data_IF_963125779343
#
_entry.id   IF_963125779343
#
_cell.length_a   1.000
_cell.length_b   1.000
_cell.length_c   1.000
_cell.angle_alpha   90.00
_cell.angle_beta   90.00
_cell.angle_gamma   90.00
#
_symmetry.space_group_name_H-M   'P 1'
#
loop_
_entity.id
_entity.type
_entity.pdbx_description
1 polymer ?
#
# COMPACT_ATOMS: atom_id res chain seq x y z
N UNK A 1 -38.48 -28.94 15.56
CA UNK A 1 -38.41 -30.03 15.62
C UNK A 1 -38.23 -30.04 17.18
N UNK A 2 -38.03 -29.35 18.29
CA UNK A 2 -38.28 -29.83 19.16
C UNK A 2 -39.62 -28.96 20.13
N UNK A 3 -40.32 -28.68 19.68
CA UNK A 3 -41.91 -28.82 19.56
C UNK A 3 -42.74 -29.69 19.23
N UNK A 4 -42.32 -30.17 18.35
CA UNK A 4 -42.66 -31.37 17.84
C UNK A 4 -42.27 -32.50 18.15
N UNK A 5 -41.73 -32.96 19.21
CA UNK A 5 -40.97 -33.84 19.90
C UNK A 5 -41.15 -33.77 21.34
N UNK A 6 -42.26 -32.66 21.71
CA UNK A 6 -42.20 -32.35 22.89
C UNK A 6 -41.09 -31.71 24.11
N UNK A 7 -39.91 -31.72 23.68
CA UNK A 7 -38.24 -31.46 24.59
C UNK A 7 -38.48 -30.25 24.59
N UNK A 8 -37.85 -29.93 26.04
CA UNK A 8 -37.36 -28.30 25.97
C UNK A 8 -36.39 -27.75 25.01
N UNK A 9 -36.29 -26.58 24.63
CA UNK A 9 -35.41 -26.34 23.13
C UNK A 9 -34.58 -25.95 23.94
N UNK A 10 -33.28 -26.00 23.43
CA UNK A 10 -31.74 -26.27 23.91
C UNK A 10 -31.36 -25.22 24.19
N UNK A 11 -30.72 -24.78 25.17
CA UNK A 11 -29.78 -23.44 25.35
C UNK A 11 -28.98 -23.52 23.81
N UNK A 12 -28.20 -22.28 23.27
CA UNK A 12 -27.09 -22.56 22.15
C UNK A 12 -26.30 -21.57 22.90
N UNK A 13 -25.14 -22.27 23.57
CA UNK A 13 -23.71 -21.53 23.19
C UNK A 13 -22.89 -21.14 22.48
N UNK A 14 -22.32 -19.95 21.68
CA UNK A 14 -21.74 -20.16 20.54
C UNK A 14 -20.35 -19.16 21.29
N UNK A 15 -19.64 -19.41 20.55
CA UNK A 15 -17.97 -18.56 20.27
C UNK A 15 -18.23 -17.54 19.21
N UNK A 16 -18.31 -16.33 19.39
CA UNK A 16 -18.91 -15.84 17.60
C UNK A 16 -18.53 -14.14 17.79
N UNK A 17 -16.69 -13.97 19.07
CA UNK A 17 -17.20 -12.61 18.96
C UNK A 17 -17.27 -11.55 18.10
N UNK A 18 -16.17 -12.04 16.85
CA UNK A 18 -16.14 -11.66 16.06
C UNK A 18 -16.86 -11.48 14.68
N UNK A 19 -18.21 -12.08 15.00
CA UNK A 19 -19.67 -11.96 14.21
C UNK A 19 -20.17 -10.91 15.03
N UNK A 20 -20.17 -10.66 16.13
CA UNK A 20 -20.79 -10.05 16.77
C UNK A 20 -19.96 -8.38 16.89
N UNK A 21 -19.07 -8.39 16.72
CA UNK A 21 -18.30 -7.06 16.99
C UNK A 21 -17.53 -6.52 15.37
N UNK A 22 -17.28 -7.13 14.83
CA UNK A 22 -16.52 -6.85 13.00
C UNK A 22 -17.14 -5.86 12.82
N UNK A 23 -18.76 -5.50 12.54
CA UNK A 23 -19.29 -4.74 11.83
C UNK A 23 -19.39 -3.03 12.48
N UNK A 24 -19.27 -2.88 12.90
CA UNK A 24 -19.45 -1.68 13.81
C UNK A 24 -18.12 -0.73 13.53
N UNK A 25 -16.88 -1.34 13.01
CA UNK A 25 -16.08 -0.21 12.68
C UNK A 25 -15.10 -0.46 11.03
N UNK A 26 -14.86 0.37 10.14
CA UNK A 26 -14.16 0.17 9.09
C UNK A 26 -13.19 1.70 9.20
N UNK A 27 -12.36 1.05 8.45
CA UNK A 27 -10.72 2.38 8.25
C UNK A 27 -11.34 2.58 6.88
N UNK A 28 -10.82 3.68 6.96
CA UNK A 28 -10.66 4.80 5.65
C UNK A 28 -9.04 4.85 5.40
N UNK A 29 -8.67 4.60 4.16
CA UNK A 29 -7.19 4.94 3.83
C UNK A 29 -7.31 5.71 2.63
N UNK A 30 -6.22 6.36 2.54
CA UNK A 30 -6.21 7.27 1.13
C UNK A 30 -4.69 6.39 0.56
N UNK A 31 -5.10 6.52 -0.86
CA UNK A 31 -4.23 5.89 -1.96
C UNK A 31 -3.60 6.89 -2.64
N UNK A 32 -2.41 7.63 -2.24
CA UNK A 32 -1.72 8.61 -3.18
C UNK A 32 -0.67 8.57 -4.25
N UNK A 33 -0.09 6.97 -4.12
CA UNK A 33 0.45 7.14 -5.49
C UNK A 33 0.21 5.76 -5.82
N UNK A 34 0.65 5.11 -7.04
CA UNK A 34 0.29 3.72 -7.55
C UNK A 34 1.97 3.60 -8.55
N UNK A 35 3.00 2.55 -7.75
CA UNK A 35 3.86 2.08 -8.30
C UNK A 35 3.43 0.66 -9.46
N UNK A 36 3.32 1.02 -10.63
CA UNK A 36 3.52 -0.06 -12.21
C UNK A 36 4.25 -0.67 -12.62
N UNK A 37 4.70 -1.34 -12.99
CA UNK A 37 5.22 -1.94 -14.39
C UNK A 37 4.96 -1.93 -15.55
N UNK A 38 3.32 -1.41 -15.41
CA UNK A 38 2.73 -1.22 -16.53
C UNK A 38 2.71 0.46 -17.26
N UNK A 39 3.55 1.35 -16.45
CA UNK A 39 3.60 2.24 -17.43
C UNK A 39 4.39 2.19 -18.73
N UNK A 40 3.51 2.71 -19.90
CA UNK A 40 3.82 2.81 -20.89
C UNK A 40 5.35 3.59 -21.27
N UNK A 41 6.52 2.56 -21.23
CA UNK A 41 7.65 3.72 -21.46
C UNK A 41 7.93 3.87 -22.97
N UNK A 42 7.20 4.96 -23.22
CA UNK A 42 7.32 5.78 -23.77
C UNK A 42 8.74 5.37 -25.03
N UNK A 43 8.56 5.03 -26.39
CA UNK A 43 9.72 4.57 -27.08
C UNK A 43 11.30 4.65 -26.59
N UNK A 44 11.80 4.02 -26.17
CA UNK A 44 12.87 3.75 -25.99
C UNK A 44 13.49 4.09 -27.55
N UNK A 45 14.28 5.11 -27.26
CA UNK A 45 14.72 5.94 -28.56
C UNK A 45 15.90 5.18 -29.16
N UNK A 46 16.18 3.91 -30.13
CA UNK A 46 17.18 3.62 -30.63
C UNK A 46 18.69 4.38 -30.83
N UNK A 47 19.89 3.76 -29.65
CA UNK A 47 20.91 4.53 -30.05
C UNK A 47 22.01 3.47 -31.37
N UNK A 48 22.53 4.07 -31.38
CA UNK A 48 23.37 3.85 -32.62
C UNK A 48 24.45 2.44 -31.27
N UNK A 49 25.22 2.76 -30.63
CA UNK A 49 25.91 1.82 -29.74
C UNK A 49 24.94 1.51 -28.54
N UNK A 50 24.04 0.80 -28.21
CA UNK A 50 23.04 -0.12 -27.22
C UNK A 50 24.12 -1.23 -27.41
N UNK A 51 23.94 -1.42 -25.83
CA UNK A 51 24.23 -2.90 -25.46
C UNK A 51 23.94 -3.91 -26.29
N UNK A 52 24.58 -4.86 -26.68
CA UNK A 52 24.06 -6.48 -26.80
C UNK A 52 22.61 -6.59 -26.59
N UNK A 53 22.24 -6.83 -25.23
CA UNK A 53 21.52 -7.23 -24.07
C UNK A 53 19.82 -6.60 -25.10
N UNK A 54 20.04 -4.91 -24.91
CA UNK A 54 19.16 -4.50 -25.37
C UNK A 54 18.27 -4.38 -26.93
N UNK A 55 19.66 -4.80 -27.43
CA UNK A 55 19.33 -5.22 -28.92
C UNK A 55 18.77 -6.44 -29.42
N UNK A 56 19.35 -7.50 -28.40
CA UNK A 56 18.66 -9.00 -28.24
C UNK A 56 16.89 -9.06 -27.87
N UNK A 57 16.98 -8.13 -26.55
CA UNK A 57 15.29 -8.26 -26.35
C UNK A 57 14.63 -7.74 -27.46
N UNK A 58 15.52 -6.33 -27.65
CA UNK A 58 14.53 -5.52 -29.31
C UNK A 58 13.94 -6.64 -30.45
N UNK A 59 14.74 -7.45 -30.52
CA UNK A 59 14.80 -8.52 -31.52
C UNK A 59 13.63 -9.54 -30.96
N UNK A 60 13.68 -9.87 -29.65
CA UNK A 60 12.37 -10.80 -28.80
C UNK A 60 10.96 -10.04 -29.08
N UNK A 61 11.15 -8.98 -28.61
CA UNK A 61 9.88 -8.35 -28.64
C UNK A 61 9.34 -8.32 -30.03
N UNK A 62 10.05 -7.85 -31.18
CA UNK A 62 9.96 -7.76 -32.40
C UNK A 62 9.45 -8.68 -32.49
N UNK A 63 9.99 -10.07 -32.49
CA UNK A 63 9.86 -11.89 -32.65
C UNK A 63 8.31 -12.21 -32.31
N UNK A 64 7.79 -11.13 -30.83
CA UNK A 64 6.48 -12.20 -30.21
C UNK A 64 5.43 -11.99 -31.16
N UNK A 65 5.14 -11.78 -32.34
CA UNK A 65 3.78 -11.99 -32.97
C UNK A 65 4.05 -13.45 -34.10
N UNK A 66 5.31 -13.96 -33.92
CA UNK A 66 5.97 -15.01 -34.97
C UNK A 66 6.20 -16.15 -34.16
N UNK A 67 6.64 -15.84 -33.16
CA UNK A 67 7.30 -17.14 -31.98
C UNK A 67 6.66 -17.29 -31.04
N UNK A 68 7.40 -18.32 -30.43
CA UNK A 68 6.93 -19.27 -28.78
C UNK A 68 6.19 -17.97 -27.99
N UNK A 69 5.53 -17.26 -27.57
CA UNK A 69 5.80 -16.60 -26.41
C UNK A 69 6.27 -16.43 -24.91
N UNK A 70 6.08 -17.79 -24.91
CA UNK A 70 6.54 -18.54 -23.61
C UNK A 70 8.26 -18.68 -23.65
N UNK A 71 8.47 -18.74 -24.98
CA UNK A 71 9.46 -19.11 -25.16
C UNK A 71 10.87 -17.76 -24.96
N UNK A 72 10.32 -16.87 -26.08
CA UNK A 72 10.47 -15.23 -26.14
C UNK A 72 10.39 -14.89 -24.11
N UNK A 73 9.76 -15.13 -23.49
CA UNK A 73 9.84 -14.61 -22.28
C UNK A 73 11.33 -15.43 -21.17
N UNK A 74 11.11 -16.36 -21.23
CA UNK A 74 11.98 -17.13 -20.55
C UNK A 74 13.63 -16.24 -21.50
N UNK A 75 13.96 -16.33 -22.44
CA UNK A 75 15.12 -15.75 -22.77
C UNK A 75 15.12 -13.98 -22.54
N UNK A 76 14.34 -13.65 -22.29
CA UNK A 76 14.38 -12.46 -22.05
C UNK A 76 14.12 -12.36 -20.40
N UNK A 77 14.13 -13.14 -19.58
CA UNK A 77 13.96 -13.14 -18.49
C UNK A 77 15.93 -13.74 -18.09
N UNK A 78 16.41 -14.37 -19.10
CA UNK A 78 17.72 -14.84 -18.98
C UNK A 78 18.58 -13.90 -19.04
N UNK A 79 18.42 -12.89 -19.96
CA UNK A 79 19.27 -11.66 -20.73
C UNK A 79 18.92 -10.55 -19.41
N UNK A 80 17.40 -10.47 -18.67
CA UNK A 80 17.07 -9.39 -17.54
C UNK A 80 18.15 -9.85 -16.69
N UNK A 81 18.35 -11.08 -15.62
CA UNK A 81 19.27 -11.36 -15.00
C UNK A 81 20.46 -11.85 -15.19
N UNK A 82 21.31 -11.91 -16.44
CA UNK A 82 22.77 -11.53 -16.65
C UNK A 82 23.13 -10.07 -16.79
N UNK A 83 22.18 -9.31 -17.55
CA UNK A 83 22.02 -8.21 -17.48
C UNK A 83 22.12 -7.29 -15.71
N UNK A 84 21.34 -7.89 -14.93
CA UNK A 84 21.59 -7.56 -13.17
C UNK A 84 22.94 -7.90 -12.85
N UNK A 85 23.17 -8.92 -13.16
CA UNK A 85 24.59 -9.38 -12.57
C UNK A 85 25.57 -8.50 -13.44
N UNK A 86 25.76 -8.04 -14.59
CA UNK A 86 26.62 -7.32 -15.00
C UNK A 86 26.68 -5.91 -14.19
N UNK A 87 25.24 -5.52 -13.94
CA UNK A 87 24.98 -4.24 -13.70
C UNK A 87 25.90 -3.86 -11.90
N UNK A 88 25.54 -5.08 -11.44
CA UNK A 88 26.16 -5.29 -9.57
C UNK A 88 28.32 -5.26 -10.14
N UNK A 89 28.43 -5.55 -11.23
CA UNK A 89 30.19 -5.86 -11.31
C UNK A 89 30.41 -4.29 -12.09
N UNK A 90 29.85 -3.32 -12.07
CA UNK A 90 29.95 -2.11 -12.94
C UNK A 90 30.04 -2.08 -14.41
N UNK A 91 30.05 -3.23 -14.70
CA UNK A 91 30.20 -3.34 -16.22
C UNK A 91 29.04 -3.05 -17.17
N UNK A 92 27.96 -2.72 -17.04
CA UNK A 92 26.71 -2.07 -17.61
C UNK A 92 25.96 -0.79 -16.71
N UNK A 93 26.20 -0.20 -17.91
CA UNK A 93 25.42 1.26 -17.74
C UNK A 93 24.30 1.34 -17.41
N UNK A 94 23.54 2.11 -16.46
CA UNK A 94 22.31 2.29 -15.73
C UNK A 94 21.29 2.54 -16.92
N UNK A 95 21.76 3.27 -17.90
CA UNK A 95 20.68 3.74 -19.00
C UNK A 95 20.45 2.37 -19.97
N UNK A 96 21.25 1.36 -20.25
CA UNK A 96 21.50 0.22 -20.77
C UNK A 96 20.38 -0.52 -19.87
N UNK A 97 20.73 -0.91 -18.24
CA UNK A 97 19.95 -1.63 -17.63
C UNK A 97 18.57 -0.77 -17.56
N UNK A 98 17.98 0.63 -17.29
CA UNK A 98 17.10 0.36 -17.59
C UNK A 98 16.29 0.30 -18.61
N UNK A 99 16.40 0.25 -19.94
CA UNK A 99 16.25 -0.04 -21.06
C UNK A 99 15.77 -1.87 -21.22
N UNK A 100 17.00 -2.40 -20.69
CA UNK A 100 16.77 -3.93 -20.22
C UNK A 100 15.15 -4.15 -19.58
N UNK A 101 15.02 -3.76 -18.76
CA UNK A 101 14.40 -3.78 -17.44
C UNK A 101 12.41 -3.33 -18.44
N UNK A 102 12.64 -2.29 -19.00
CA UNK A 102 11.67 -1.79 -19.55
C UNK A 102 11.20 -2.55 -20.79
N UNK A 103 11.68 -3.25 -21.49
CA UNK A 103 11.80 -4.48 -22.35
C UNK A 103 11.43 -5.64 -22.15
N UNK A 104 11.94 -5.91 -21.00
CA UNK A 104 11.61 -7.55 -20.56
C UNK A 104 10.12 -7.06 -20.08
N UNK A 105 9.65 -5.65 -18.93
CA UNK A 105 8.56 -5.92 -18.59
C UNK A 105 7.22 -5.66 -19.77
N UNK A 106 7.64 -4.98 -21.28
CA UNK A 106 6.49 -4.94 -22.19
C UNK A 106 6.47 -6.64 -22.87
N UNK A 107 7.89 -7.13 -22.95
CA UNK A 107 7.31 -8.50 -23.38
C UNK A 107 6.64 -9.22 -22.36
N UNK A 108 6.52 -9.45 -20.77
CA UNK A 108 6.11 -9.96 -20.04
C UNK A 108 4.41 -9.54 -20.52
N UNK A 109 3.76 -8.23 -20.07
CA UNK A 109 3.01 -7.92 -20.62
C UNK A 109 2.34 -8.42 -21.48
N UNK A 110 2.84 -8.55 -22.78
CA UNK A 110 2.64 -9.17 -24.14
C UNK A 110 2.17 -11.04 -24.06
N UNK A 111 3.00 -11.33 -23.35
CA UNK A 111 2.82 -12.72 -22.81
C UNK A 111 1.46 -12.92 -22.05
N UNK A 112 1.62 -12.39 -20.59
CA UNK A 112 0.32 -12.73 -20.09
C UNK A 112 -0.58 -12.36 -20.42
N UNK A 113 -0.73 -11.12 -21.07
CA UNK A 113 -2.35 -10.82 -22.02
C UNK A 113 -2.37 -11.94 -23.31
N UNK A 114 -1.60 -13.20 -23.69
CA UNK A 114 -1.80 -13.74 -24.60
C UNK A 114 -2.40 -15.09 -23.84
N UNK A 115 -1.96 -15.26 -22.32
CA UNK A 115 -2.88 -16.45 -21.53
C UNK A 115 -4.35 -15.93 -21.11
N UNK A 116 -4.56 -14.51 -21.26
CA UNK A 116 -6.22 -13.90 -21.05
C UNK A 116 -6.72 -14.50 -21.68
N UNK A 117 -8.16 -15.06 -20.79
CA UNK A 117 -9.10 -15.74 -20.87
C UNK A 117 -8.79 -17.01 -21.12
N UNK A 118 -7.68 -18.28 -21.32
CA UNK A 118 -7.77 -19.30 -21.44
C UNK A 118 -7.81 -19.98 -20.19
N UNK A 119 -8.90 -21.28 -20.25
CA UNK A 119 -9.20 -22.01 -19.11
C UNK A 119 -8.00 -22.33 -18.30
N UNK A 120 -7.02 -22.52 -18.77
CA UNK A 120 -5.71 -23.10 -17.93
C UNK A 120 -4.48 -22.41 -18.04
N UNK A 121 -4.29 -21.37 -17.34
CA UNK A 121 -2.86 -20.48 -17.34
C UNK A 121 -2.30 -21.49 -16.51
N UNK A 122 -0.18 -21.56 -16.99
CA UNK A 122 0.40 -22.18 -16.42
C UNK A 122 1.03 -21.14 -14.77
N UNK A 123 1.19 -21.76 -13.75
CA UNK A 123 1.38 -20.99 -12.68
C UNK A 123 2.72 -20.05 -12.86
N UNK A 124 3.70 -20.15 -13.57
CA UNK A 124 4.59 -18.88 -13.52
C UNK A 124 4.04 -17.50 -14.50
N UNK A 125 2.91 -18.36 -15.39
CA UNK A 125 2.33 -16.87 -15.90
C UNK A 125 1.39 -16.56 -14.77
N UNK A 126 0.97 -16.96 -14.25
CA UNK A 126 -0.41 -16.32 -13.01
C UNK A 126 0.45 -15.81 -11.92
N UNK A 127 2.10 -16.43 -11.93
CA UNK A 127 2.90 -15.64 -10.91
C UNK A 127 3.51 -14.25 -11.83
N UNK A 128 3.99 -14.35 -13.01
CA UNK A 128 4.16 -13.05 -13.71
C UNK A 128 2.96 -12.13 -13.66
N UNK A 129 1.55 -12.34 -13.73
CA UNK A 129 0.52 -11.94 -13.88
C UNK A 129 0.37 -10.54 -12.24
N UNK A 130 0.51 -11.59 -11.19
CA UNK A 130 0.80 -10.98 -10.19
C UNK A 130 1.72 -10.04 -10.15
N UNK A 131 2.87 -10.68 -10.45
CA UNK A 131 4.18 -9.59 -10.54
C UNK A 131 3.69 -8.55 -11.42
N UNK A 132 2.62 -8.42 -12.32
CA UNK A 132 2.78 -7.04 -13.37
C UNK A 132 1.90 -6.28 -12.60
N UNK A 133 0.81 -6.57 -11.56
CA UNK A 133 0.14 -6.12 -10.75
C UNK A 133 0.57 -4.31 -10.24
N UNK A 134 0.02 -3.61 -10.16
CA UNK A 134 0.42 -2.76 -9.45
C UNK A 134 0.15 -2.24 -8.14
N UNK A 135 1.16 -1.81 -7.54
CA UNK A 135 0.88 -1.45 -5.82
C UNK A 135 0.76 -0.17 -5.88
N UNK A 136 -0.19 0.18 -5.21
CA UNK A 136 -0.97 1.32 -4.53
C UNK A 136 -0.62 1.77 -2.98
N UNK A 137 0.16 2.80 -3.18
CA UNK A 137 0.94 3.25 -2.16
C UNK A 137 -0.26 3.68 -0.80
N UNK A 138 -0.50 3.64 0.15
CA UNK A 138 -1.84 3.93 0.93
C UNK A 138 -0.91 4.47 2.13
N UNK A 139 -2.17 5.57 2.94
CA UNK A 139 -1.23 5.93 3.89
C UNK A 139 -1.79 5.48 5.53
N UNK A 140 -2.03 4.44 5.70
CA UNK A 140 -1.84 3.55 6.63
C UNK A 140 -0.32 2.65 6.81
N UNK A 141 -0.52 1.60 8.19
CA UNK A 141 -0.08 0.71 8.73
C UNK A 141 -0.87 -0.69 8.80
N UNK A 142 -0.06 -1.55 7.88
CA UNK A 142 -1.07 -2.96 8.25
C UNK A 142 -1.12 -3.35 9.33
N UNK A 143 0.37 -3.15 10.03
CA UNK A 143 0.85 -3.77 11.62
C UNK A 143 -0.37 -2.92 12.49
N UNK A 144 -0.45 -1.78 12.50
CA UNK A 144 -1.45 -0.62 13.03
C UNK A 144 -2.84 -1.50 12.94
N UNK A 145 -3.27 -1.18 11.62
CA UNK A 145 -4.51 -1.19 11.66
C UNK A 145 -5.57 -2.20 11.09
N UNK A 146 -4.29 -3.33 10.60
CA UNK A 146 -4.85 -4.86 10.07
C UNK A 146 -4.01 -5.62 10.45
N UNK A 147 -4.11 -5.75 12.10
CA UNK A 147 -2.89 -6.90 12.06
C UNK A 147 -3.21 -8.13 11.97
N UNK A 148 -4.40 -8.56 11.71
CA UNK A 148 -4.93 -9.96 11.56
C UNK A 148 -4.95 -10.43 10.02
N UNK A 149 -4.81 -9.30 9.20
CA UNK A 149 -4.11 -9.83 7.85
C UNK A 149 -2.97 -9.93 7.76
N UNK A 150 -1.77 -9.52 8.47
CA UNK A 150 -0.58 -9.78 8.72
C UNK A 150 -0.30 -11.59 9.26
N UNK A 151 -1.15 -10.91 10.78
CA UNK A 151 -0.75 -12.69 11.77
C UNK A 151 -1.41 -13.65 11.12
N UNK A 152 -2.44 -13.51 10.55
CA UNK A 152 -3.63 -14.61 10.55
C UNK A 152 -3.85 -14.80 8.97
N UNK A 153 -3.67 -14.01 8.37
CA UNK A 153 -3.65 -13.80 6.89
C UNK A 153 -5.70 -13.74 6.88
N UNK A 154 -6.07 -13.10 7.79
CA UNK A 154 -7.76 -12.73 7.91
C UNK A 154 -8.13 -11.97 6.81
N UNK A 155 -8.85 -12.54 5.68
CA UNK A 155 -9.04 -11.01 4.77
C UNK A 155 -10.79 -10.56 5.00
N UNK A 156 -10.43 -8.99 4.47
CA UNK A 156 -11.18 -8.34 4.96
C UNK A 156 -11.78 -7.87 3.47
N UNK A 157 -13.19 -7.40 3.49
CA UNK A 157 -14.03 -6.95 2.33
C UNK A 157 -13.06 -5.18 2.55
N UNK A 158 -12.83 -5.13 1.34
CA UNK A 158 -12.16 -3.65 0.69
C UNK A 158 -12.87 -3.26 -0.45
N UNK A 159 -13.37 -2.11 -0.86
CA UNK A 159 -13.63 -1.27 -1.50
C UNK A 159 -13.31 0.23 -1.95
N UNK A 160 -13.74 0.34 -2.67
CA UNK A 160 -13.14 2.22 -3.11
C UNK A 160 -14.07 2.87 -2.61
N UNK A 161 -14.13 3.92 -2.16
CA UNK A 161 -15.10 4.69 -1.74
C UNK A 161 -15.31 6.20 -2.71
N UNK A 162 -14.40 5.80 -3.45
CA UNK A 162 -14.19 7.61 -4.57
C UNK A 162 -14.91 6.51 -5.77
N UNK A 163 -15.04 7.75 -6.77
CA UNK A 163 -15.00 7.26 -8.23
C UNK A 163 -15.91 6.19 -8.65
N UNK A 164 -17.14 5.81 -7.89
CA UNK A 164 -17.80 4.61 -7.57
C UNK A 164 -18.99 4.86 -8.85
N UNK A 165 -19.08 5.98 -9.61
CA UNK A 165 -19.79 6.11 -11.16
C UNK A 165 -18.50 5.53 -11.98
N UNK A 166 -17.12 5.45 -11.92
CA UNK A 166 -16.31 5.13 -12.90
C UNK A 166 -16.31 3.16 -13.02
N UNK A 167 -15.63 2.68 -14.11
CA UNK A 167 -14.83 1.60 -14.12
C UNK A 167 -13.79 1.58 -13.80
N UNK A 168 -13.21 0.49 -12.68
CA UNK A 168 -11.73 0.29 -12.55
C UNK A 168 -10.94 0.10 -13.67
N UNK A 169 -9.41 0.56 -13.78
CA UNK A 169 -8.70 0.68 -14.71
C UNK A 169 -7.52 -0.08 -14.41
N UNK A 170 -7.26 -0.27 -13.27
CA UNK A 170 -5.76 -1.47 -12.88
C UNK A 170 -6.44 -2.27 -12.00
N UNK A 171 -5.36 -3.63 -11.93
CA UNK A 171 -5.02 -4.38 -10.89
C UNK A 171 -4.22 -4.10 -10.23
N UNK A 172 -4.80 -4.35 -8.99
CA UNK A 172 -3.72 -3.33 -7.96
C UNK A 172 -3.44 -4.40 -6.48
N UNK A 173 -2.23 -3.97 -5.83
CA UNK A 173 -2.25 -4.83 -4.31
C UNK A 173 -1.99 -3.32 -3.64
N UNK A 174 -2.32 -3.71 -2.36
CA UNK A 174 -2.06 -2.36 -1.43
C UNK A 174 -1.06 -2.15 -0.87
N UNK A 175 -0.03 -1.47 -0.69
CA UNK A 175 1.26 -1.50 0.26
C UNK A 175 1.00 -0.41 1.29
N UNK A 176 1.23 -0.15 2.21
CA UNK A 176 1.31 0.41 3.23
C UNK A 176 2.65 1.39 3.42
N UNK A 177 2.99 2.75 4.32
CA UNK A 177 3.87 3.35 4.45
C UNK A 177 4.89 2.35 5.34
N UNK A 178 5.00 1.77 5.89
CA UNK A 178 6.20 0.98 6.53
C UNK A 178 7.27 0.41 5.74
N UNK A 179 8.57 0.60 5.85
CA UNK A 179 9.28 -0.14 5.68
C UNK A 179 9.67 -1.71 5.20
N UNK A 180 8.88 -2.83 5.94
CA UNK A 180 8.62 -3.90 6.22
C UNK A 180 7.93 -4.21 4.55
N UNK A 181 8.76 -5.22 4.21
CA UNK A 181 8.14 -5.88 3.19
C UNK A 181 7.06 -6.61 2.96
N UNK A 182 6.17 -7.22 4.50
CA UNK A 182 5.17 -7.77 4.44
C UNK A 182 4.29 -6.87 4.89
N UNK A 183 4.28 -5.46 5.09
CA UNK A 183 3.68 -4.14 4.66
C UNK A 183 2.26 -3.98 3.63
N UNK A 184 1.50 -5.32 3.59
CA UNK A 184 1.13 -5.05 2.11
C UNK A 184 -0.50 -5.78 2.33
N UNK A 185 -1.32 -5.57 1.41
CA UNK A 185 -2.73 -6.19 1.50
C UNK A 185 -2.32 -6.72 -0.06
N UNK A 186 -2.46 -8.20 -0.37
CA UNK A 186 -2.05 -9.30 -1.25
C UNK A 186 -3.24 -10.04 -1.66
N UNK A 187 -4.00 -9.98 -0.78
CA UNK A 187 -5.12 -11.23 -0.77
C UNK A 187 -6.38 -10.60 -0.26
N UNK A 188 -7.49 -10.31 -1.31
CA UNK A 188 -8.58 -10.13 -1.71
C UNK A 188 -9.61 -11.08 -1.34
N UNK A 189 -11.37 -10.85 -1.02
CA UNK A 189 -12.27 -11.61 -0.86
C UNK A 189 -13.06 -11.09 -2.60
N UNK A 190 -12.92 -12.65 -3.51
CA UNK A 190 -13.12 -12.61 -4.84
C UNK A 190 -14.68 -13.24 -5.10
N UNK A 191 -15.13 -12.83 -5.85
CA UNK A 191 -16.88 -13.41 -6.75
C UNK A 191 -16.88 -14.91 -6.19
N UNK A 192 -15.64 -15.93 -6.79
CA UNK A 192 -15.52 -17.22 -7.31
C UNK A 192 -14.31 -17.90 -6.67
N UNK A 193 -13.39 -17.12 -6.07
CA UNK A 193 -12.03 -17.16 -5.30
C UNK A 193 -11.60 -16.11 -4.84
N UNK A 194 -10.59 -16.59 -3.77
CA UNK A 194 -9.66 -15.41 -3.21
C UNK A 194 -8.87 -14.87 -4.45
N UNK A 195 -8.93 -13.57 -4.04
CA UNK A 195 -7.81 -13.12 -5.24
C UNK A 195 -6.92 -12.21 -4.93
N UNK A 196 -5.62 -12.35 -6.16
CA UNK A 196 -4.76 -11.65 -5.20
C UNK A 196 -4.34 -9.92 -5.58
N UNK A 197 -5.57 -9.55 -6.61
CA UNK A 197 -5.03 -8.12 -6.80
C UNK A 197 -6.44 -7.80 -6.44
N UNK A 198 -7.14 -6.40 -6.43
CA UNK A 198 -8.03 -5.94 -6.65
C UNK A 198 -8.12 -4.71 -7.84
N UNK A 199 -8.99 -4.85 -8.63
CA UNK A 199 -9.42 -3.45 -9.74
C UNK A 199 -9.66 -2.30 -9.01
N UNK A 200 -8.81 -1.23 -9.08
CA UNK A 200 -8.95 -0.02 -8.76
C UNK A 200 -9.02 0.98 -9.55
N UNK A 201 -8.97 2.46 -9.46
CA UNK A 201 -8.77 3.36 -10.42
C UNK A 201 -7.34 3.95 -9.97
N UNK A 202 -6.96 4.86 -10.36
CA UNK A 202 -5.28 5.13 -10.70
C UNK A 202 -5.81 6.27 -9.87
N UNK A 203 -4.52 6.11 -8.56
CA UNK A 203 -4.77 7.40 -7.76
C UNK A 203 -4.62 8.79 -8.13
N UNK A 204 -5.04 9.94 -8.00
CA UNK A 204 -4.43 11.37 -8.18
C UNK A 204 -3.05 11.48 -7.44
N UNK A 205 -2.33 11.74 -8.29
CA UNK A 205 -1.01 12.50 -7.81
C UNK A 205 -1.22 13.81 -7.65
N UNK A 206 -2.37 14.48 -7.78
CA UNK A 206 -2.72 16.11 -8.21
C UNK A 206 -3.89 16.39 -7.21
N UNK A 207 -3.67 15.39 -5.57
CA UNK A 207 -4.29 16.25 -4.55
C UNK A 207 -5.52 17.19 -4.65
N UNK A 208 -6.02 17.17 -5.69
CA UNK A 208 -7.23 17.62 -5.55
C UNK A 208 -8.61 16.60 -5.71
N UNK A 209 -8.34 15.20 -5.39
CA UNK A 209 -9.35 14.40 -5.97
C UNK A 209 -8.79 13.30 -4.60
N UNK A 210 -8.39 13.23 -3.24
CA UNK A 210 -8.07 12.07 -2.65
C UNK A 210 -8.96 10.92 -2.93
N UNK A 211 -7.85 9.78 -3.45
CA UNK A 211 -9.09 8.15 -3.15
C UNK A 211 -8.78 7.41 -2.40
N UNK A 212 -10.16 7.74 -1.54
CA UNK A 212 -10.24 6.71 -0.47
C UNK A 212 -11.16 5.22 -0.69
N UNK A 213 -10.21 4.44 -0.23
CA UNK A 213 -10.49 3.17 0.04
C UNK A 213 -11.06 2.83 1.45
N UNK A 214 -12.24 1.49 1.63
CA UNK A 214 -12.60 1.38 2.63
C UNK A 214 -12.27 0.12 3.43
N UNK A 215 -11.69 -0.08 4.13
CA UNK A 215 -11.65 -1.62 4.48
C UNK A 215 -12.63 -1.69 5.58
N UNK A 216 -13.92 -2.86 5.67
CA UNK A 216 -14.80 -3.21 6.28
C UNK A 216 -14.50 -4.43 7.57
N UNK A 217 -15.41 -4.09 8.42
CA UNK A 217 -15.57 -5.40 9.66
C UNK A 217 -14.07 -5.14 10.46
N UNK A 218 -13.84 -4.24 10.84
CA UNK A 218 -12.19 -3.97 11.38
C UNK A 218 -13.09 -3.90 12.93
N UNK A 219 -13.91 -3.88 13.77
CA UNK A 219 -14.60 -3.89 14.94
C UNK A 219 -14.16 -4.48 16.06
N UNK A 220 -13.43 -6.04 15.47
CA UNK A 220 -12.53 -7.11 16.10
C UNK A 220 -11.42 -7.08 15.94
N UNK A 221 -10.82 -6.44 17.38
CA UNK A 221 -9.23 -7.23 17.45
C UNK A 221 -8.08 -5.86 16.88
N UNK A 222 -8.31 -5.21 15.48
CA UNK A 222 -7.54 -4.60 15.10
C UNK A 222 -6.70 -3.85 15.67
N UNK A 223 -7.58 -2.48 16.26
CA UNK A 223 -7.13 -1.60 16.99
C UNK A 223 -6.57 -1.88 18.40
N UNK A 224 -7.06 -3.02 18.98
CA UNK A 224 -6.52 -3.30 20.29
C UNK A 224 -5.00 -4.03 20.36
N UNK A 225 -5.45 -4.97 19.42
CA UNK A 225 -3.79 -5.64 19.13
C UNK A 225 -2.70 -4.93 17.99
N UNK A 226 -3.21 -3.88 17.55
CA UNK A 226 -2.17 -3.13 17.07
C UNK A 226 -1.20 -3.28 16.97
N UNK A 227 -0.03 -3.17 16.12
CA UNK A 227 1.83 -2.87 16.87
C UNK A 227 2.02 -1.44 16.01
N UNK A 228 2.56 -0.67 16.50
CA UNK A 228 3.41 0.36 16.32
C UNK A 228 4.61 0.15 15.53
N UNK A 229 4.54 -0.70 14.50
CA UNK A 229 5.84 -0.93 13.59
C UNK A 229 6.07 0.12 13.05
N UNK A 230 7.49 0.44 12.98
CA UNK A 230 7.98 1.72 12.57
C UNK A 230 7.57 3.19 13.40
N UNK A 231 7.23 3.22 14.28
CA UNK A 231 6.37 4.06 14.95
C UNK A 231 5.09 4.64 14.35
N UNK A 232 4.42 3.81 13.79
CA UNK A 232 3.41 4.43 13.24
C UNK A 232 2.13 4.16 14.43
N UNK A 233 1.50 4.89 14.80
CA UNK A 233 0.41 4.86 15.98
C UNK A 233 -0.61 5.14 15.67
N UNK A 234 -1.85 5.07 16.58
CA UNK A 234 -3.22 4.73 16.46
C UNK A 234 -3.43 6.24 15.40
N UNK A 235 -4.80 5.78 14.75
CA UNK A 235 -5.25 6.80 13.08
C UNK A 235 -6.43 7.72 14.45
N UNK A 236 -6.54 8.17 13.34
CA UNK A 236 -7.86 9.44 13.86
C UNK A 236 -8.82 8.50 14.28
N UNK A 237 -9.96 8.48 14.45
CA UNK A 237 -11.30 7.83 15.00
C UNK A 237 -12.32 9.19 14.98
N UNK A 238 -13.68 8.10 14.18
CA UNK A 238 -14.78 9.54 14.07
C UNK A 238 -15.72 8.97 14.59
N UNK A 239 -16.30 8.64 15.44
CA UNK A 239 -17.67 8.07 16.20
C UNK A 239 -19.10 8.61 15.44
N UNK A 240 -19.51 7.46 14.31
CA UNK A 240 -20.84 7.86 13.84
C UNK A 240 -21.72 7.35 14.04
N UNK A 241 -23.21 7.99 14.83
CA UNK A 241 -24.08 7.61 14.57
C UNK A 241 -25.12 7.75 13.82
N UNK A 242 -26.26 6.63 13.32
CA UNK A 242 -26.96 6.70 11.80
C UNK A 242 -28.46 7.50 12.84
N UNK A 243 -28.72 8.66 12.45
CA UNK A 243 -30.10 9.03 12.86
C UNK A 243 -30.78 9.96 11.70
N UNK A 244 -32.29 8.60 11.63
CA UNK A 244 -32.95 9.55 10.25
C UNK A 244 -33.55 10.61 10.36
N UNK A 245 -33.63 10.85 11.69
CA UNK A 245 -33.90 12.35 11.67
C UNK A 245 -33.19 13.79 11.07
N UNK A 246 -32.39 13.50 11.34
CA UNK A 246 -30.87 14.24 10.79
C UNK A 246 -30.58 14.72 9.07
N UNK A 247 -30.74 15.83 9.06
CA UNK A 247 -30.40 15.85 7.44
C UNK A 247 -29.86 15.31 6.75
N UNK A 248 -28.12 14.57 7.02
CA UNK A 248 -27.91 13.76 7.07
C UNK A 248 -27.37 12.40 6.93
N UNK A 249 -28.74 12.27 7.49
CA UNK A 249 -29.12 10.49 8.44
C UNK A 249 -28.55 10.25 8.94
N UNK A 250 -27.48 10.69 9.29
CA UNK A 250 -26.62 10.55 10.33
C UNK A 250 -25.58 11.70 11.66
N UNK A 251 -25.49 11.46 13.07
CA UNK A 251 -24.38 12.49 13.47
C UNK A 251 -22.92 11.99 13.67
N UNK A 252 -22.35 13.00 13.99
CA UNK A 252 -20.90 12.61 14.36
C UNK A 252 -20.68 12.85 16.25
N UNK A 253 -20.81 12.03 16.89
CA UNK A 253 -20.83 11.93 18.21
C UNK A 253 -19.68 12.38 18.91
N UNK A 254 -18.47 11.77 18.67
CA UNK A 254 -17.13 12.12 18.78
C UNK A 254 -16.53 11.92 17.38
N UNK A 255 -14.75 12.99 17.77
CA UNK A 255 -13.49 13.17 16.72
C UNK A 255 -12.22 12.35 18.14
N UNK A 256 -11.74 11.49 18.00
CA UNK A 256 -10.52 11.08 19.16
C UNK A 256 -9.86 11.50 18.24
N UNK A 257 -8.31 12.07 18.49
CA UNK A 257 -6.98 12.17 17.65
C UNK A 257 -6.62 11.25 17.47
N UNK A 258 -6.09 10.46 16.49
CA UNK A 258 -4.60 9.40 17.00
C UNK A 258 -3.32 9.79 17.73
N UNK A 259 -2.31 9.16 17.36
CA UNK A 259 -1.31 9.08 18.24
C UNK A 259 -0.65 10.23 17.52
N UNK A 260 0.14 11.01 18.31
CA UNK A 260 0.90 12.20 17.80
C UNK A 260 2.20 11.44 17.76
N UNK A 261 3.35 12.05 17.10
CA UNK A 261 5.27 11.62 17.60
C UNK A 261 5.55 11.21 18.66
N UNK A 262 5.32 12.98 19.39
CA UNK A 262 5.45 12.55 21.05
C UNK A 262 4.93 11.62 21.63
N UNK A 263 3.81 11.19 21.45
CA UNK A 263 2.61 10.54 22.31
C UNK A 263 3.37 8.82 22.03
N UNK A 264 4.21 8.57 20.28
CA UNK A 264 4.50 7.46 20.29
C UNK A 264 5.54 7.64 20.31
N UNK A 265 6.67 8.27 20.37
CA UNK A 265 7.96 8.35 20.78
C UNK A 265 8.04 8.10 23.26
N UNK A 266 7.17 8.61 23.06
CA UNK A 266 7.49 8.46 25.09
C UNK A 266 7.04 7.06 25.10
N UNK A 267 6.22 6.62 24.13
CA UNK A 267 6.22 4.89 24.33
C UNK A 267 7.24 3.98 24.31
N UNK A 268 8.01 4.56 23.66
CA UNK A 268 9.98 3.94 23.38
C UNK A 268 11.14 4.71 24.19
N UNK A 269 10.63 5.65 25.38
CA UNK A 269 11.21 5.97 26.27
C UNK A 269 11.80 7.38 25.81
N UNK A 270 11.07 7.92 25.31
CA UNK A 270 11.90 9.31 24.52
C UNK A 270 10.53 10.47 24.85
N UNK A 271 11.57 11.29 26.15
CA UNK A 271 10.46 12.48 26.60
C UNK A 271 10.03 13.76 26.21
N UNK A 272 9.05 13.92 25.76
CA UNK A 272 8.90 15.58 24.92
C UNK A 272 10.03 16.46 25.41
N UNK A 273 9.81 16.65 26.50
CA UNK A 273 10.24 18.03 27.31
C UNK A 273 11.50 17.96 27.23
N UNK A 274 12.59 16.46 27.48
CA UNK A 274 13.88 16.53 26.91
C UNK A 274 14.16 16.48 25.87
N UNK A 275 13.61 15.93 24.54
CA UNK A 275 13.77 16.22 23.24
C UNK A 275 13.39 17.73 23.02
N UNK A 276 13.01 18.67 23.63
CA UNK A 276 12.57 20.34 23.31
C UNK A 276 13.94 20.87 23.79
N UNK A 277 13.94 20.18 25.28
CA UNK A 277 14.93 21.25 25.70
C UNK A 277 16.50 20.59 24.93
N UNK A 278 16.70 19.65 24.57
CA UNK A 278 17.99 19.11 23.61
C UNK A 278 17.94 20.21 22.71
N UNK A 279 17.08 20.28 21.26
CA UNK A 279 17.15 21.14 20.53
C UNK A 279 17.02 22.63 20.46
N UNK A 280 16.62 23.13 22.01
CA UNK A 280 16.63 24.34 22.61
C UNK A 280 18.36 24.34 23.04
N UNK A 281 18.91 23.71 23.59
CA UNK A 281 20.31 23.62 23.75
C UNK A 281 21.12 24.03 22.16
N UNK A 282 20.97 23.12 21.67
CA UNK A 282 21.30 23.29 20.03
C UNK A 282 21.15 24.32 19.16
N UNK A 283 20.33 25.19 19.49
CA UNK A 283 19.36 26.34 18.80
C UNK A 283 20.35 27.31 19.58
N UNK A 284 20.26 27.47 20.96
CA UNK A 284 21.31 28.20 21.53
C UNK A 284 22.85 28.54 21.31
N UNK A 285 23.21 27.32 21.46
CA UNK A 285 24.55 27.25 20.83
C UNK A 285 25.09 27.61 19.05
N UNK A 286 24.09 27.41 18.31
CA UNK A 286 23.78 27.77 16.93
C UNK A 286 24.29 29.25 17.05
N UNK A 287 22.97 30.13 17.84
CA UNK A 287 23.03 31.47 17.94
C UNK A 287 24.07 32.28 18.15
N UNK A 288 24.97 31.58 19.38
CA UNK A 288 26.49 32.07 20.07
C UNK A 288 26.88 31.66 18.73
N UNK A 289 27.39 31.16 18.05
CA UNK A 289 28.08 30.81 17.07
C UNK A 289 27.65 31.51 15.71
N UNK A 290 26.66 32.48 15.76
CA UNK A 290 26.39 33.17 14.98
C UNK A 290 25.70 32.36 13.35
N UNK A 291 25.39 31.18 13.74
CA UNK A 291 24.71 30.49 12.29
C UNK A 291 23.62 31.03 11.88
N UNK A 292 22.45 31.03 13.21
CA UNK A 292 21.57 31.96 13.34
C UNK A 292 20.86 33.49 14.13
N UNK A 293 20.22 33.90 13.62
CA UNK A 293 19.74 34.65 14.80
C UNK A 293 18.64 34.23 15.58
N UNK A 294 18.54 35.26 16.78
CA UNK A 294 17.11 34.43 17.53
C UNK A 294 16.00 34.40 16.96
N UNK A 295 15.67 35.11 15.85
CA UNK A 295 14.23 34.96 15.35
C UNK A 295 14.09 33.51 14.58
N UNK A 296 15.01 33.51 14.21
CA UNK A 296 15.31 31.68 12.95
C UNK A 296 15.55 31.11 14.35
N UNK A 297 15.45 30.80 15.18
CA UNK A 297 16.28 30.04 16.54
C UNK A 297 14.87 30.02 17.05
N UNK A 298 14.07 30.95 17.25
CA UNK A 298 12.75 31.08 17.89
C UNK A 298 11.49 29.99 16.76
N UNK A 299 11.83 30.77 15.55
CA UNK A 299 10.89 29.87 14.30
C UNK A 299 10.91 28.12 13.99
N UNK A 300 12.42 27.92 14.45
CA UNK A 300 12.70 26.87 14.52
C UNK A 300 12.60 25.86 15.23
N UNK A 301 12.22 26.53 16.45
CA UNK A 301 12.31 25.80 18.10
C UNK A 301 10.50 25.48 17.96
N UNK A 302 9.54 26.59 17.21
CA UNK A 302 8.24 26.36 17.60
C UNK A 302 8.13 25.21 16.42
N UNK A 303 8.62 25.40 15.17
CA UNK A 303 8.79 23.98 13.92
C UNK A 303 8.40 23.16 14.45
N UNK A 304 9.65 22.27 15.41
CA UNK A 304 10.28 21.60 16.33
C UNK A 304 9.30 20.82 16.79
N UNK A 305 8.57 21.63 17.79
CA UNK A 305 7.32 20.98 18.73
C UNK A 305 5.83 20.85 17.86
N UNK A 306 5.99 21.59 16.96
CA UNK A 306 4.93 21.57 16.22
C UNK A 306 4.68 19.86 15.67
N UNK A 307 5.97 19.58 15.24
CA UNK A 307 6.47 18.23 14.08
C UNK A 307 6.20 17.10 15.46
N UNK A 308 6.48 17.44 16.74
CA UNK A 308 6.21 16.85 18.05
C UNK A 308 4.79 16.44 18.01
N UNK A 309 3.73 17.52 17.62
CA UNK A 309 2.15 16.82 18.10
C UNK A 309 1.57 16.92 16.79
N UNK A 310 2.30 16.63 15.54
CA UNK A 310 1.47 16.32 14.24
C UNK A 310 1.63 14.50 14.46
N UNK A 311 0.71 14.06 13.37
CA UNK A 311 0.60 12.56 13.40
C UNK A 311 1.92 11.58 12.86
N UNK A 312 1.63 10.50 12.80
CA UNK A 312 3.02 9.35 12.81
C UNK A 312 3.01 9.00 10.61
N UNK A 313 1.47 9.91 10.55
CA UNK A 313 1.07 9.40 8.89
C UNK A 313 1.43 10.42 8.15
N UNK A 314 1.25 10.39 7.27
CA UNK A 314 1.82 11.11 5.99
C UNK A 314 0.27 12.22 5.98
N UNK A 315 0.70 13.95 6.32
CA UNK A 315 -0.15 15.18 5.84
C UNK A 315 -0.09 15.18 4.14
N UNK A 316 -1.23 15.08 3.23
CA UNK A 316 -1.35 14.99 1.93
C UNK A 316 -2.16 15.86 1.48
#
# INVERSE_FOLDING_TARGET
VSNEEGVPHPEIISESGRAIVAHHSMLVVEAFESMGKSQKFTQIQKNKNEHTFVVELRELYGGLKSSGKMEAWHDAKEIKEAAQSMFNLGILELEDKAKIESLYWEISQAVVKDFGGRSMIPGEIQQLDENLSAQYLCNFSVFQSLIDHWALKQLFPIMPLSFLDKSPEQEARLVDITCDSDGQVDQFIGQEKQGNTLSLHLPSISGSNPYHLGVFLMGAYQDVMGDMHNLFGRVNEIQVVIDPNHERGYDIEEVIEGDSIASVLNMVQYDENTLIQSMKNQIDNAILNHQFSPSEGSQMLDYYKQGLRDQTYLSL
#
